data_IF_825423497356
#
_entry.id   IF_825423497356
#
_cell.length_a   1.000
_cell.length_b   1.000
_cell.length_c   1.000
_cell.angle_alpha   90.00
_cell.angle_beta   90.00
_cell.angle_gamma   90.00
#
_symmetry.space_group_name_H-M   'P 1'
#
loop_
_entity.id
_entity.type
_entity.pdbx_description
1 polymer ?
#
# COMPACT_ATOMS: atom_id res chain seq x y z
N UNK A 1 -12.53 56.20 -16.54
CA UNK A 1 -12.94 57.34 -15.06
C UNK A 1 -12.59 56.29 -14.01
N UNK A 2 -11.77 56.17 -13.12
CA UNK A 2 -11.81 56.87 -11.51
C UNK A 2 -12.20 55.57 -10.33
N UNK A 3 -10.65 55.44 -10.53
CA UNK A 3 -10.74 55.06 -8.56
C UNK A 3 -11.54 56.67 -7.90
N UNK A 4 -11.23 56.66 -6.81
CA UNK A 4 -10.46 56.02 -5.64
C UNK A 4 -10.79 55.56 -4.21
N UNK A 5 -10.46 54.70 -3.32
CA UNK A 5 -9.60 55.11 -2.23
C UNK A 5 -10.51 54.33 -0.70
N UNK A 6 -9.41 54.23 0.09
CA UNK A 6 -9.10 54.23 1.18
C UNK A 6 -9.45 54.40 2.58
N UNK A 7 -9.14 53.53 3.56
CA UNK A 7 -8.91 53.90 4.93
C UNK A 7 -9.48 52.61 5.74
N UNK A 8 -8.51 52.01 6.77
CA UNK A 8 -7.52 52.21 7.60
C UNK A 8 -8.11 52.62 9.36
N UNK A 9 -8.07 51.91 9.89
CA UNK A 9 -7.89 51.68 11.02
C UNK A 9 -8.40 51.20 12.20
N UNK A 10 -8.14 50.41 13.32
CA UNK A 10 -6.99 50.17 14.27
C UNK A 10 -6.73 49.35 15.19
N UNK A 11 -6.21 49.20 15.59
CA UNK A 11 -5.86 48.27 16.82
C UNK A 11 -6.26 49.04 18.27
N UNK A 12 -6.62 48.69 19.67
CA UNK A 12 -5.25 48.39 20.71
C UNK A 12 -6.15 46.97 21.38
N UNK A 13 -4.32 47.06 21.78
CA UNK A 13 -4.47 46.09 23.24
C UNK A 13 -4.49 46.78 24.33
N UNK A 14 -4.55 45.53 25.57
CA UNK A 14 -4.20 46.29 26.96
C UNK A 14 -4.63 44.46 27.66
N UNK A 15 -3.54 44.05 28.33
CA UNK A 15 -2.37 43.60 29.09
C UNK A 15 -3.48 43.44 30.65
N UNK A 16 -2.94 42.33 30.97
CA UNK A 16 -2.31 42.27 32.41
C UNK A 16 -3.10 41.76 33.28
N UNK A 17 -2.95 40.92 34.35
CA UNK A 17 -2.01 40.42 35.35
C UNK A 17 -2.44 39.40 36.28
N UNK A 18 -1.38 38.56 36.37
CA UNK A 18 -0.83 37.93 37.60
C UNK A 18 -1.64 37.33 38.93
N UNK A 19 -2.08 36.30 39.39
CA UNK A 19 -0.59 36.05 40.88
C UNK A 19 -1.30 34.82 40.91
N UNK A 20 -0.30 34.03 41.73
CA UNK A 20 0.25 32.96 42.71
C UNK A 20 -0.26 32.50 43.40
N UNK A 21 -0.48 31.60 44.33
CA UNK A 21 -0.21 30.53 45.55
C UNK A 21 -0.48 29.29 44.86
N UNK A 22 0.57 28.33 44.95
CA UNK A 22 1.02 27.91 46.59
C UNK A 22 0.33 26.82 47.16
N UNK A 23 1.46 25.35 47.51
CA UNK A 23 1.58 24.47 48.68
C UNK A 23 0.41 23.49 48.36
N UNK A 24 0.58 22.20 48.30
CA UNK A 24 1.28 21.29 49.06
C UNK A 24 1.16 19.90 48.44
N UNK A 25 1.94 19.09 49.25
CA UNK A 25 2.55 17.83 48.54
C UNK A 25 1.87 16.87 48.63
N UNK A 26 1.12 15.55 48.42
CA UNK A 26 1.18 14.46 48.97
C UNK A 26 2.08 13.63 47.97
N UNK A 27 2.92 12.65 48.26
CA UNK A 27 3.49 11.65 47.53
C UNK A 27 2.55 10.40 47.93
N UNK A 28 2.60 9.34 46.79
CA UNK A 28 2.36 8.05 46.48
C UNK A 28 2.72 7.23 45.68
N UNK A 29 3.65 6.53 45.78
CA UNK A 29 4.63 5.53 45.39
C UNK A 29 3.57 4.19 44.31
N UNK A 30 3.51 4.40 43.63
CA UNK A 30 2.99 3.22 42.66
C UNK A 30 3.88 3.00 41.58
N UNK A 31 4.63 1.76 42.02
CA UNK A 31 5.28 0.76 41.39
C UNK A 31 5.04 0.68 40.36
N UNK A 32 5.69 1.43 39.09
CA UNK A 32 5.99 0.74 37.40
C UNK A 32 6.53 -0.12 37.56
N UNK A 33 5.60 -1.44 36.80
CA UNK A 33 6.15 -2.59 36.46
C UNK A 33 6.37 -2.56 34.61
N UNK A 34 7.74 -2.82 34.73
CA UNK A 34 7.83 -2.27 33.03
C UNK A 34 6.90 -3.43 32.31
N UNK A 35 5.86 -2.19 31.72
CA UNK A 35 5.16 -2.91 30.34
C UNK A 35 6.03 -3.89 29.22
N UNK A 36 6.19 -4.99 29.23
CA UNK A 36 6.64 -6.02 28.49
C UNK A 36 6.12 -5.78 27.18
N UNK A 37 7.48 -5.23 25.93
CA UNK A 37 6.58 -4.69 24.32
C UNK A 37 6.63 -6.09 24.30
N UNK A 38 5.44 -7.06 24.02
CA UNK A 38 5.20 -7.57 22.83
C UNK A 38 5.54 -7.31 21.62
N UNK A 39 6.34 -8.06 21.46
CA UNK A 39 7.19 -8.18 20.04
C UNK A 39 5.88 -8.91 19.23
N UNK A 40 5.76 -8.10 18.74
CA UNK A 40 4.03 -8.10 17.39
C UNK A 40 5.03 -9.41 16.32
N UNK A 41 4.76 -10.57 16.76
CA UNK A 41 5.64 -11.38 16.09
C UNK A 41 4.60 -11.59 14.81
N UNK A 42 5.18 -11.63 13.75
CA UNK A 42 4.07 -11.73 12.41
C UNK A 42 3.63 -13.13 12.20
N UNK A 43 2.12 -13.07 12.60
CA UNK A 43 1.48 -14.23 12.50
C UNK A 43 2.32 -15.28 11.56
N UNK A 44 2.46 -16.73 11.93
CA UNK A 44 3.17 -17.48 11.36
C UNK A 44 1.89 -18.15 10.32
N UNK A 45 2.43 -17.79 9.52
CA UNK A 45 1.39 -18.45 8.18
C UNK A 45 1.46 -20.00 7.60
N UNK A 46 0.62 -20.80 8.58
CA UNK A 46 0.85 -21.67 8.30
C UNK A 46 0.22 -22.66 6.94
N UNK A 47 -0.04 -21.55 5.93
CA UNK A 47 -1.21 -21.89 4.58
C UNK A 47 0.28 -23.07 3.62
N UNK A 48 -0.40 -23.81 3.69
CA UNK A 48 0.32 -24.86 2.44
C UNK A 48 0.48 -23.74 1.16
N UNK A 49 1.72 -24.22 0.04
CA UNK A 49 1.46 -23.52 -1.11
C UNK A 49 0.49 -23.97 -1.91
N UNK A 50 0.23 -23.27 -2.31
CA UNK A 50 -0.98 -23.47 -3.52
C UNK A 50 -2.05 -23.44 -2.47
N UNK A 51 -2.49 -22.96 -1.49
CA UNK A 51 -3.84 -22.66 -0.82
C UNK A 51 -3.83 -20.89 0.36
N UNK A 52 -4.90 -20.80 -0.09
CA UNK A 52 -5.15 -19.60 0.09
C UNK A 52 -5.30 -19.24 1.18
N UNK A 53 -4.80 -17.92 1.61
CA UNK A 53 -3.95 -17.53 3.44
C UNK A 53 -5.63 -17.74 4.21
N UNK A 54 -5.44 -18.70 5.64
CA UNK A 54 -6.30 -18.67 6.33
C UNK A 54 -6.49 -17.08 6.20
N UNK A 55 -7.81 -16.85 7.02
CA UNK A 55 -8.47 -15.67 8.01
C UNK A 55 -7.35 -15.66 9.28
N UNK A 56 -7.09 -14.63 9.52
CA UNK A 56 -6.32 -14.35 10.70
C UNK A 56 -7.38 -13.44 11.40
N UNK A 57 -6.42 -12.83 12.87
CA UNK A 57 -7.35 -12.11 13.65
C UNK A 57 -7.03 -10.47 12.71
N UNK A 58 -7.38 -9.70 13.30
CA UNK A 58 -7.38 -8.52 12.41
C UNK A 58 -5.82 -7.98 12.85
N UNK A 59 -4.72 -7.77 12.08
CA UNK A 59 -3.79 -6.54 12.39
C UNK A 59 -3.72 -5.42 12.73
N UNK A 60 -3.27 -4.59 13.31
CA UNK A 60 -2.87 -2.46 13.31
C UNK A 60 -2.21 -2.67 12.32
N UNK A 61 -2.26 -1.31 11.94
CA UNK A 61 -1.69 -0.67 10.51
C UNK A 61 -0.09 -0.91 10.48
N UNK A 62 0.22 -0.45 11.84
CA UNK A 62 1.70 -0.83 12.03
C UNK A 62 2.49 -1.90 11.42
N UNK A 63 1.55 -2.84 11.04
CA UNK A 63 1.98 -4.44 10.30
C UNK A 63 2.49 -3.99 9.06
N UNK A 64 1.84 -2.97 8.17
CA UNK A 64 2.18 -2.48 6.85
C UNK A 64 3.44 -1.39 6.76
N UNK A 65 4.28 -1.23 7.97
CA UNK A 65 5.30 -0.41 8.06
C UNK A 65 6.22 -0.44 7.26
N UNK A 66 6.28 -1.79 6.74
CA UNK A 66 7.42 -2.33 6.36
C UNK A 66 6.80 -3.13 4.81
N UNK A 67 5.93 -3.06 4.29
CA UNK A 67 5.27 -2.86 3.25
C UNK A 67 5.01 -2.73 2.28
N UNK A 68 5.10 -3.11 0.72
CA UNK A 68 4.75 -2.59 -0.72
C UNK A 68 3.71 -2.90 -1.15
N UNK A 69 2.77 -1.95 -1.72
CA UNK A 69 2.02 -3.09 -2.57
C UNK A 69 1.92 -2.48 -4.09
N UNK A 70 2.13 -3.54 -4.86
CA UNK A 70 2.93 -3.41 -6.09
C UNK A 70 1.71 -4.03 -6.83
N UNK A 71 1.21 -3.42 -8.28
CA UNK A 71 -0.03 -3.69 -8.65
C UNK A 71 -0.38 -2.57 -10.22
N UNK A 72 -1.67 -2.39 -10.31
CA UNK A 72 -2.58 -1.84 -11.31
C UNK A 72 -3.43 -0.86 -10.61
N UNK A 73 -4.25 -0.50 -11.64
CA UNK A 73 -5.18 0.40 -11.30
C UNK A 73 -5.89 0.51 -9.86
N UNK A 74 -6.10 -0.64 -9.79
CA UNK A 74 -6.90 -1.10 -8.28
C UNK A 74 -5.88 -0.98 -7.27
N UNK A 75 -5.23 -1.54 -7.56
CA UNK A 75 -3.51 -0.61 -6.44
C UNK A 75 -3.44 0.32 -6.07
N UNK A 76 -3.28 1.14 -7.22
CA UNK A 76 -3.59 2.65 -7.09
C UNK A 76 -4.29 3.69 -6.13
N UNK A 77 -5.50 3.09 -6.13
CA UNK A 77 -6.71 3.27 -5.63
C UNK A 77 -6.52 3.03 -3.80
N UNK A 78 -5.18 2.54 -3.37
CA UNK A 78 -4.86 2.78 -2.03
C UNK A 78 -3.77 3.74 -1.69
N UNK A 79 -3.59 4.45 -2.79
CA UNK A 79 -2.82 5.73 -2.69
C UNK A 79 -4.12 6.80 -2.89
N UNK A 80 -4.65 6.67 -4.13
CA UNK A 80 -5.66 7.58 -4.20
C UNK A 80 -6.83 8.04 -3.27
N UNK A 81 -7.07 7.14 -2.43
CA UNK A 81 -7.93 7.14 -1.41
C UNK A 81 -7.88 7.19 0.01
N UNK A 82 -6.09 7.37 0.29
CA UNK A 82 -5.57 7.48 1.12
C UNK A 82 -5.95 6.34 1.95
N UNK A 83 -6.15 5.28 1.59
CA UNK A 83 -6.39 3.92 2.91
C UNK A 83 -5.23 3.36 3.98
N UNK A 84 -3.81 3.33 3.27
CA UNK A 84 -3.07 3.17 3.78
C UNK A 84 -1.96 4.46 3.94
N UNK A 85 -1.22 5.23 4.68
CA UNK A 85 -0.50 5.97 4.61
C UNK A 85 0.58 5.44 4.84
N UNK A 86 1.14 4.58 5.59
CA UNK A 86 1.96 3.98 6.05
C UNK A 86 2.87 2.79 5.50
N UNK A 87 2.09 2.34 4.35
CA UNK A 87 3.24 1.52 3.41
C UNK A 87 3.46 2.20 2.08
N UNK A 88 4.40 1.62 1.41
CA UNK A 88 4.64 2.32 0.08
C UNK A 88 3.62 1.42 -0.99
N UNK A 89 3.34 2.14 -2.18
CA UNK A 89 2.48 1.84 -3.04
C UNK A 89 3.30 2.24 -4.52
N UNK A 90 3.54 0.82 -5.33
CA UNK A 90 3.91 1.24 -6.42
C UNK A 90 3.06 0.60 -7.30
N UNK A 91 1.91 1.05 -7.82
CA UNK A 91 0.99 1.04 -9.33
C UNK A 91 0.89 2.23 -9.91
N UNK A 92 0.10 2.01 -11.10
CA UNK A 92 -0.19 3.27 -11.82
C UNK A 92 -1.24 2.33 -12.81
N UNK A 93 -2.31 3.50 -13.61
CA UNK A 93 -3.63 3.09 -14.34
C UNK A 93 -2.71 2.04 -15.57
N UNK A 94 -3.30 1.17 -16.00
CA UNK A 94 -2.98 0.37 -17.26
C UNK A 94 -2.01 -0.67 -17.10
N UNK A 95 -1.12 -0.68 -15.94
CA UNK A 95 0.02 -1.36 -15.62
C UNK A 95 0.06 -2.93 -16.05
N UNK A 96 0.39 -4.14 -16.89
CA UNK A 96 0.83 -4.59 -17.14
C UNK A 96 1.80 -5.71 -16.93
N UNK A 97 2.43 -6.87 -17.53
CA UNK A 97 3.13 -7.89 -17.39
C UNK A 97 4.62 -7.29 -18.17
N UNK A 98 4.20 -6.42 -18.99
CA UNK A 98 5.27 -5.86 -19.73
C UNK A 98 5.53 -4.51 -19.39
N UNK A 99 4.47 -3.62 -18.92
CA UNK A 99 4.83 -2.26 -18.94
C UNK A 99 5.22 -2.31 -17.03
N UNK A 100 5.22 -2.79 -16.68
CA UNK A 100 5.59 -2.80 -14.74
C UNK A 100 7.40 -2.67 -15.09
N UNK A 101 7.87 -3.08 -15.65
CA UNK A 101 8.94 -2.56 -16.30
C UNK A 101 9.40 -1.79 -17.13
N UNK A 102 8.63 -0.93 -17.89
CA UNK A 102 8.82 0.21 -18.75
C UNK A 102 8.32 1.54 -18.62
N UNK A 103 7.03 1.52 -18.00
CA UNK A 103 6.37 2.65 -18.18
C UNK A 103 6.83 3.62 -16.71
N UNK A 104 6.84 4.27 -17.09
CA UNK A 104 7.76 5.60 -16.01
C UNK A 104 6.55 5.71 -15.24
N UNK A 105 5.95 5.30 -13.81
CA UNK A 105 4.55 4.87 -13.21
C UNK A 105 5.21 6.00 -11.71
N UNK A 106 6.51 5.93 -11.19
CA UNK A 106 7.06 5.81 -9.86
C UNK A 106 7.12 7.48 -10.15
N UNK A 107 6.94 8.34 -8.95
CA UNK A 107 7.47 9.65 -9.24
C UNK A 107 8.59 9.69 -8.35
N UNK A 108 9.54 10.07 -8.51
CA UNK A 108 11.19 10.05 -7.39
C UNK A 108 11.22 11.60 -6.51
N UNK A 109 11.95 11.99 -5.77
CA UNK A 109 11.81 13.13 -5.29
C UNK A 109 12.45 14.05 -6.03
N UNK A 110 13.54 13.92 -6.64
CA UNK A 110 13.89 14.84 -7.45
C UNK A 110 13.25 15.48 -8.87
N UNK A 111 11.36 14.65 -9.02
CA UNK A 111 10.53 15.10 -10.21
C UNK A 111 10.58 14.28 -11.27
N UNK A 112 11.23 13.28 -11.52
CA UNK A 112 11.74 12.45 -12.43
C UNK A 112 10.85 11.11 -12.22
N UNK A 113 10.30 10.61 -12.89
CA UNK A 113 9.65 8.92 -12.72
C UNK A 113 10.15 7.79 -13.16
N UNK A 114 10.21 6.57 -12.78
CA UNK A 114 10.85 5.38 -13.16
C UNK A 114 10.03 4.29 -12.92
N UNK A 115 9.70 2.94 -13.92
CA UNK A 115 9.12 2.20 -13.93
C UNK A 115 9.00 1.76 -12.14
N UNK A 116 7.88 0.71 -12.44
CA UNK A 116 8.14 0.14 -10.47
C UNK A 116 8.54 -1.15 -10.78
N UNK A 117 8.70 -1.89 -11.36
CA UNK A 117 10.05 -2.39 -11.15
C UNK A 117 11.46 -1.75 -10.64
N UNK A 118 11.98 -0.94 -11.31
CA UNK A 118 12.75 -0.22 -10.85
C UNK A 118 13.03 0.87 -9.29
N UNK A 119 11.69 0.91 -9.29
CA UNK A 119 11.55 1.63 -8.06
C UNK A 119 11.23 0.43 -6.57
N UNK A 120 10.99 -0.72 -6.90
CA UNK A 120 11.00 -1.60 -6.16
C UNK A 120 12.90 -1.94 -5.25
N UNK A 121 13.30 -1.83 -6.59
CA UNK A 121 14.54 -2.53 -6.46
C UNK A 121 14.92 -1.45 -6.02
N UNK A 122 14.70 -0.14 -4.94
CA UNK A 122 15.62 1.15 -4.59
C UNK A 122 15.31 0.40 -3.15
N UNK A 123 14.85 -0.04 -2.32
CA UNK A 123 14.28 0.04 -0.87
C UNK A 123 13.63 -1.41 -0.75
N UNK A 124 14.30 -2.22 0.40
CA UNK A 124 13.89 -3.61 1.03
C UNK A 124 12.96 -3.68 1.82
N UNK A 125 12.16 -4.82 1.38
CA UNK A 125 10.60 -4.73 2.26
C UNK A 125 10.58 -5.92 3.08
N UNK A 126 10.13 -6.13 3.71
CA UNK A 126 9.52 -7.32 4.52
C UNK A 126 8.63 -7.77 3.94
N UNK A 127 7.42 -7.23 3.29
CA UNK A 127 6.23 -7.69 2.66
C UNK A 127 5.84 -7.11 1.00
N UNK A 128 5.54 -8.12 0.51
CA UNK A 128 5.18 -7.02 -0.99
C UNK A 128 4.06 -8.18 -1.18
N UNK A 129 3.21 -6.85 -1.64
CA UNK A 129 1.29 -7.56 -1.99
C UNK A 129 1.71 -7.43 -3.58
N UNK A 130 1.57 -8.46 -4.16
CA UNK A 130 1.41 -8.14 -5.47
C UNK A 130 -0.40 -8.27 -6.18
N UNK A 131 -0.77 -7.57 -6.85
CA UNK A 131 -1.88 -7.92 -7.16
C UNK A 131 -1.92 -7.24 -9.27
N UNK A 132 -1.50 -8.02 -10.18
CA UNK A 132 -1.73 -8.10 -11.47
C UNK A 132 -2.97 -8.78 -12.08
N UNK A 133 -2.88 -8.51 -13.46
CA UNK A 133 -3.22 -9.54 -14.31
C UNK A 133 -4.86 -9.20 -14.79
N UNK A 134 -5.52 -8.02 -13.95
CA UNK A 134 -7.01 -7.74 -14.37
C UNK A 134 -6.49 -6.85 -16.04
N UNK A 135 -5.40 -6.71 -16.40
CA UNK A 135 -5.12 -6.31 -17.69
C UNK A 135 -4.66 -7.15 -18.86
N UNK A 136 -4.33 -8.48 -18.65
CA UNK A 136 -4.50 -9.73 -19.54
C UNK A 136 -5.17 -10.10 -19.12
N UNK A 137 -6.45 -10.42 -18.65
CA UNK A 137 -7.76 -11.33 -18.20
C UNK A 137 -8.05 -11.86 -20.08
N UNK A 138 -8.37 -10.49 -20.05
CA UNK A 138 -9.25 -10.23 -21.85
C UNK A 138 -8.50 -10.64 -23.18
N UNK A 139 -7.29 -10.82 -22.75
CA UNK A 139 -6.59 -11.62 -24.14
C UNK A 139 -5.84 -12.28 -24.11
N UNK A 140 -5.14 -13.00 -23.02
CA UNK A 140 -4.15 -13.99 -22.59
C UNK A 140 -4.78 -15.52 -22.63
N UNK A 141 -4.20 -16.46 -23.17
CA UNK A 141 -4.68 -17.80 -22.65
C UNK A 141 -4.15 -17.66 -21.08
N UNK A 142 -4.55 -18.63 -20.34
CA UNK A 142 -3.95 -19.11 -18.96
C UNK A 142 -2.67 -19.24 -19.31
N UNK A 143 -2.55 -20.62 -19.73
CA UNK A 143 -0.36 -20.88 -19.96
C UNK A 143 0.19 -19.15 -19.55
N UNK A 144 -0.35 -18.40 -21.07
CA UNK A 144 0.53 -17.97 -21.23
C UNK A 144 0.62 -16.62 -19.92
N UNK A 145 -0.74 -16.36 -19.37
CA UNK A 145 -0.71 -15.30 -18.41
C UNK A 145 0.16 -15.78 -17.10
N UNK A 146 0.39 -17.28 -16.75
CA UNK A 146 0.76 -17.96 -15.91
C UNK A 146 2.56 -18.07 -15.98
N UNK A 147 2.93 -17.96 -17.03
CA UNK A 147 4.39 -17.87 -17.81
C UNK A 147 5.04 -16.90 -17.63
N UNK A 148 3.31 -15.31 -17.68
CA UNK A 148 4.06 -13.84 -17.39
C UNK A 148 4.28 -13.48 -16.04
N UNK A 149 3.42 -14.11 -15.54
CA UNK A 149 2.89 -13.73 -13.72
C UNK A 149 4.22 -14.68 -12.82
N UNK A 150 4.38 -15.77 -13.16
CA UNK A 150 5.78 -16.68 -13.15
C UNK A 150 7.27 -15.70 -13.12
N UNK A 151 6.95 -15.21 -14.44
CA UNK A 151 8.18 -14.30 -14.70
C UNK A 151 8.63 -13.10 -13.45
N UNK A 152 7.39 -12.49 -13.09
CA UNK A 152 7.07 -10.79 -12.41
C UNK A 152 7.70 -11.73 -11.43
N UNK A 153 7.02 -12.73 -10.41
CA UNK A 153 7.35 -13.09 -9.38
C UNK A 153 9.07 -13.11 -8.95
N UNK A 154 9.44 -13.97 -9.98
CA UNK A 154 10.79 -14.30 -10.13
C UNK A 154 11.44 -13.48 -9.87
N UNK A 155 11.06 -11.91 -10.59
CA UNK A 155 12.27 -10.91 -10.68
C UNK A 155 12.10 -10.33 -9.09
N UNK A 156 10.65 -10.19 -8.76
CA UNK A 156 10.72 -9.36 -7.15
C UNK A 156 11.14 -10.63 -6.22
N UNK A 157 11.19 -11.40 -6.15
CA UNK A 157 11.36 -12.55 -5.64
C UNK A 157 13.07 -12.04 -5.38
N UNK A 158 13.83 -12.22 -6.70
CA UNK A 158 15.51 -11.78 -7.00
C UNK A 158 16.21 -10.54 -6.53
N UNK A 159 15.20 -10.03 -6.62
CA UNK A 159 15.25 -8.00 -5.68
C UNK A 159 14.84 -7.98 -4.07
N UNK A 160 14.22 -8.77 -3.58
CA UNK A 160 13.29 -9.28 -1.92
C UNK A 160 13.36 -10.11 -1.99
N UNK A 161 14.71 -10.56 -1.98
CA UNK A 161 15.06 -12.36 -1.10
C UNK A 161 14.63 -12.31 0.08
N UNK A 162 14.38 -11.70 1.03
CA UNK A 162 14.00 -11.83 2.13
C UNK A 162 12.52 -11.53 2.87
N UNK A 163 12.05 -10.84 1.83
CA UNK A 163 10.28 -10.48 1.64
C UNK A 163 8.99 -11.78 1.63
N UNK A 164 8.11 -11.53 2.27
CA UNK A 164 7.41 -12.74 1.75
C UNK A 164 6.33 -12.04 1.26
N UNK A 165 6.43 -12.48 -0.07
CA UNK A 165 5.68 -12.10 -1.33
C UNK A 165 4.45 -13.13 -0.81
N UNK A 166 3.15 -11.93 -1.44
CA UNK A 166 1.20 -12.67 -1.20
C UNK A 166 1.07 -11.83 -2.54
N UNK A 167 0.66 -13.19 -3.00
CA UNK A 167 -0.08 -12.81 -4.48
C UNK A 167 -0.93 -12.79 -3.91
N UNK A 168 -2.39 -11.33 -4.58
CA UNK A 168 -3.48 -11.09 -4.77
C UNK A 168 -4.31 -11.55 -5.83
N UNK A 169 -5.59 -12.52 -5.19
CA UNK A 169 -6.90 -13.00 -6.62
C UNK A 169 -7.18 -11.01 -7.15
N UNK A 170 -7.12 -11.14 -8.54
CA UNK A 170 -7.89 -10.46 -9.00
C UNK A 170 -9.30 -10.15 -8.67
N UNK A 171 -9.81 -8.66 -8.22
CA UNK A 171 -11.39 -8.43 -7.59
C UNK A 171 -12.29 -8.71 -9.04
N UNK A 172 -13.56 -9.28 -8.88
CA UNK A 172 -14.76 -9.81 -10.07
C UNK A 172 -14.63 -8.27 -10.41
N UNK A 173 -15.61 -8.13 -11.24
CA UNK A 173 -16.09 -6.95 -11.87
C UNK A 173 -17.73 -7.34 -11.45
N UNK A 174 -18.23 -5.45 -11.98
CA UNK A 174 -19.31 -5.78 -12.27
C UNK A 174 -20.02 -6.38 -13.49
N UNK A 175 -21.62 -6.95 -13.24
CA UNK A 175 -21.86 -7.38 -14.79
C UNK A 175 -21.95 -6.50 -15.69
N UNK A 176 -22.28 -5.03 -16.04
CA UNK A 176 -21.85 -4.17 -16.69
C UNK A 176 -20.82 -3.43 -16.83
N UNK A 177 -19.98 -3.89 -16.84
CA UNK A 177 -18.08 -3.29 -17.04
C UNK A 177 -18.11 -2.90 -18.32
N UNK A 178 -17.35 -1.77 -18.66
CA UNK A 178 -17.03 -1.48 -19.77
C UNK A 178 -16.10 -2.03 -20.66
N UNK A 179 -14.52 -2.76 -19.74
CA UNK A 179 -13.86 -3.06 -20.10
C UNK A 179 -14.15 -4.85 -20.39
N UNK A 180 -15.46 -5.26 -20.80
CA UNK A 180 -15.04 -6.43 -21.45
C UNK A 180 -15.05 -7.69 -20.51
N UNK A 181 -14.72 -7.12 -19.44
CA UNK A 181 -14.14 -8.52 -18.39
C UNK A 181 -15.48 -9.61 -17.82
N UNK A 182 -15.17 -10.41 -17.54
CA UNK A 182 -15.96 -12.09 -17.24
C UNK A 182 -15.78 -12.34 -15.94
N UNK A 183 -16.22 -12.38 -15.30
CA UNK A 183 -16.10 -12.88 -13.49
C UNK A 183 -15.75 -14.47 -13.97
N UNK A 184 -16.17 -15.03 -14.50
CA UNK A 184 -15.78 -16.92 -14.95
C UNK A 184 -14.44 -16.85 -15.28
N UNK A 185 -13.96 -15.74 -15.98
CA UNK A 185 -12.43 -15.84 -16.36
C UNK A 185 -11.37 -15.28 -15.49
N UNK A 186 -11.88 -14.12 -14.97
CA UNK A 186 -11.33 -14.28 -13.20
C UNK A 186 -11.07 -14.97 -12.61
N UNK A 187 -12.24 -15.71 -12.26
CA UNK A 187 -12.09 -16.87 -11.23
C UNK A 187 -11.09 -17.88 -11.64
N UNK A 188 -10.96 -18.53 -13.28
CA UNK A 188 -10.05 -19.11 -14.17
C UNK A 188 -8.84 -18.98 -13.13
N UNK A 189 -8.60 -17.86 -14.18
CA UNK A 189 -7.16 -17.45 -13.84
C UNK A 189 -6.97 -17.25 -12.54
N UNK A 190 -7.33 -16.82 -11.18
CA UNK A 190 -7.42 -16.64 -10.13
C UNK A 190 -7.20 -17.86 -9.88
N UNK A 191 -7.69 -19.28 -10.37
CA UNK A 191 -7.30 -20.54 -9.72
C UNK A 191 -6.24 -20.72 -10.43
N UNK A 192 -5.98 -20.45 -11.63
CA UNK A 192 -4.58 -20.96 -12.12
C UNK A 192 -3.57 -20.08 -11.15
N UNK A 193 -3.67 -19.10 -10.52
CA UNK A 193 -2.63 -18.33 -9.84
C UNK A 193 -1.89 -19.03 -8.66
N UNK A 194 -2.86 -20.51 -8.07
CA UNK A 194 -2.84 -21.59 -6.76
C UNK A 194 -1.82 -22.38 -7.12
N UNK A 195 -1.26 -21.92 -8.18
CA UNK A 195 -0.32 -23.24 -9.32
C UNK A 195 1.38 -22.65 -9.09
N UNK A 196 1.40 -21.53 -9.04
CA UNK A 196 2.52 -20.61 -9.20
C UNK A 196 3.50 -20.62 -7.97
#
# INVERSE_FOLDING_TARGET
PSQPASSRAEEPASQASSEQASSAEASSQASSAPESAQESSAPQNDAAYGEPLPETERVRSDYFDDAVFVGDSITSGISLYQIMDNADVLADTGVNFDTIYTKESVRQEDGTRIPIMDALAQKQYAKVYVMLGGNEVGGDSEEFFLARYGSVLDDIKAMQPNAIIYVQSMLPVTRNNNYGLDNAKIDQFNQALMGL
#
